data_IF_096708168359
#
_entry.id   IF_096708168359
#
_cell.length_a   1.000
_cell.length_b   1.000
_cell.length_c   1.000
_cell.angle_alpha   90.00
_cell.angle_beta   90.00
_cell.angle_gamma   90.00
#
_symmetry.space_group_name_H-M   'P 1'
#
loop_
_entity.id
_entity.type
_entity.pdbx_description
1 polymer ?
#
# COMPACT_ATOMS: atom_id res chain seq x y z
N UNK A 1 -10.65 15.46 3.11
CA UNK A 1 -8.68 14.86 2.74
C UNK A 1 -9.41 13.16 3.24
N UNK A 2 -9.20 12.17 2.22
CA UNK A 2 -9.37 10.49 2.60
C UNK A 2 -8.21 10.00 3.60
N UNK A 3 -7.40 10.88 4.23
CA UNK A 3 -6.39 9.80 4.98
C UNK A 3 -4.95 10.00 4.85
N UNK A 4 -4.52 8.76 5.07
CA UNK A 4 -3.50 8.04 4.64
C UNK A 4 -3.45 6.96 4.41
N UNK A 5 -2.65 6.31 2.90
CA UNK A 5 -2.94 4.63 2.53
C UNK A 5 -1.95 4.15 3.63
N UNK A 6 -2.46 2.33 3.20
CA UNK A 6 -2.18 1.23 4.21
C UNK A 6 -1.20 0.52 3.26
N UNK A 7 -0.02 0.13 3.90
CA UNK A 7 1.02 -0.31 2.54
C UNK A 7 1.54 -1.53 3.45
N UNK A 8 1.81 -2.50 2.17
CA UNK A 8 2.53 -3.78 2.59
C UNK A 8 3.69 -3.97 3.61
N UNK A 9 4.00 -4.70 3.87
CA UNK A 9 5.03 -5.37 5.04
C UNK A 9 6.55 -4.58 4.18
N UNK A 10 6.60 -4.60 3.30
CA UNK A 10 8.00 -4.21 2.52
C UNK A 10 8.33 -2.62 2.22
N UNK A 11 7.33 -2.14 2.54
CA UNK A 11 7.03 -0.50 2.36
C UNK A 11 7.13 0.73 3.93
N UNK A 12 8.34 1.28 3.97
CA UNK A 12 8.15 2.03 5.04
C UNK A 12 8.35 3.63 4.63
N UNK A 13 7.53 4.49 5.82
CA UNK A 13 7.08 6.11 5.18
C UNK A 13 7.51 6.42 5.88
N UNK A 14 9.03 7.14 5.95
CA UNK A 14 9.17 8.15 6.95
C UNK A 14 8.39 9.94 6.88
N UNK A 15 7.80 10.36 7.59
CA UNK A 15 7.34 11.66 7.19
C UNK A 15 7.60 12.24 8.88
N UNK A 16 7.30 13.63 8.75
CA UNK A 16 7.13 15.00 9.59
C UNK A 16 5.96 16.03 9.54
N UNK A 17 5.02 15.71 10.50
CA UNK A 17 3.50 16.53 10.31
C UNK A 17 2.98 16.36 8.89
N UNK A 18 3.09 16.84 8.17
CA UNK A 18 2.54 16.39 6.57
C UNK A 18 3.32 16.29 5.50
N UNK A 19 4.74 16.14 5.61
CA UNK A 19 5.71 16.13 4.85
C UNK A 19 5.82 14.55 4.55
N UNK A 20 6.15 13.62 3.69
CA UNK A 20 7.08 12.51 3.16
C UNK A 20 8.57 12.86 3.16
N UNK A 21 8.78 12.41 3.83
CA UNK A 21 10.47 12.49 3.71
C UNK A 21 11.43 11.50 2.89
N UNK A 22 11.10 10.10 3.06
CA UNK A 22 11.29 9.18 2.16
C UNK A 22 10.58 8.03 2.43
N UNK A 23 10.69 7.24 1.66
CA UNK A 23 9.72 6.37 1.24
C UNK A 23 10.84 4.89 0.70
N UNK A 24 11.08 3.70 1.66
CA UNK A 24 11.79 2.80 1.41
C UNK A 24 10.79 1.31 0.98
N UNK A 25 10.87 1.03 0.16
CA UNK A 25 10.32 -0.39 -0.68
C UNK A 25 12.00 -1.52 -0.73
N UNK A 26 11.18 -2.60 -0.07
CA UNK A 26 12.04 -3.85 0.16
C UNK A 26 13.59 -3.51 0.19
N UNK A 27 13.44 -2.50 1.72
CA UNK A 27 15.00 -1.93 1.94
C UNK A 27 15.72 -0.94 1.13
N UNK A 28 15.00 -0.73 0.00
CA UNK A 28 15.65 0.74 -0.87
C UNK A 28 14.70 1.86 -1.20
N UNK A 29 15.55 3.05 -1.20
CA UNK A 29 14.93 3.61 -1.22
C UNK A 29 13.79 3.71 -2.39
N UNK A 30 12.41 4.53 -2.76
CA UNK A 30 12.06 4.60 -3.75
C UNK A 30 12.35 5.17 -4.82
N UNK A 31 12.83 4.57 -6.28
CA UNK A 31 13.35 5.13 -7.49
C UNK A 31 12.24 5.87 -8.52
N UNK A 32 11.84 7.36 -8.13
CA UNK A 32 11.38 8.07 -9.09
C UNK A 32 10.41 7.80 -10.99
N UNK A 33 11.47 7.37 -11.58
CA UNK A 33 11.64 6.70 -12.93
C UNK A 33 11.59 5.42 -12.52
N UNK A 34 11.42 4.81 -11.74
CA UNK A 34 11.16 3.15 -11.52
C UNK A 34 9.91 2.64 -11.70
N UNK A 35 9.26 1.64 -12.77
CA UNK A 35 7.65 1.13 -12.56
C UNK A 35 7.69 -0.04 -11.62
N UNK A 36 6.40 0.19 -10.51
CA UNK A 36 6.15 -0.52 -9.85
C UNK A 36 5.05 -1.22 -10.33
N UNK A 37 5.31 -3.04 -9.68
CA UNK A 37 3.66 -3.86 -9.69
C UNK A 37 3.34 -3.57 -8.28
N UNK A 38 2.11 -3.12 -7.82
CA UNK A 38 1.29 -3.27 -7.12
C UNK A 38 -0.34 -3.54 -7.09
N UNK A 39 -1.00 -3.85 -5.95
CA UNK A 39 -2.17 -4.83 -5.71
C UNK A 39 -2.90 -3.48 -5.19
N UNK A 40 -3.92 -3.03 -5.45
CA UNK A 40 -4.70 -2.33 -4.97
C UNK A 40 -6.04 -2.92 -5.04
N UNK A 41 -7.26 -2.10 -4.38
CA UNK A 41 -9.10 -2.08 -4.36
C UNK A 41 -8.73 -1.80 -5.62
N UNK A 42 -10.25 -2.01 -6.26
CA UNK A 42 -10.75 -0.98 -7.69
C UNK A 42 -11.42 0.32 -7.32
N UNK A 43 -11.59 0.90 -6.30
CA UNK A 43 -11.66 1.88 -5.40
C UNK A 43 -10.53 2.98 -6.13
N UNK A 44 -9.34 2.42 -5.24
CA UNK A 44 -8.10 3.37 -5.54
C UNK A 44 -7.95 3.26 -6.95
N UNK A 45 -8.25 2.01 -7.89
CA UNK A 45 -7.46 2.01 -9.38
C UNK A 45 -8.55 2.76 -10.20
N UNK A 46 -9.86 3.04 -9.80
CA UNK A 46 -10.22 4.46 -10.43
C UNK A 46 -9.88 6.00 -10.22
N UNK A 47 -9.01 5.79 -9.22
CA UNK A 47 -8.29 6.88 -8.67
C UNK A 47 -9.37 8.34 -7.32
N UNK A 48 -10.09 7.04 -7.08
CA UNK A 48 -11.16 7.58 -5.86
C UNK A 48 -10.03 8.18 -4.85
N UNK A 49 -10.64 9.49 -4.66
CA UNK A 49 -9.66 9.68 -3.12
C UNK A 49 -8.20 10.22 -3.81
N UNK A 50 -7.10 9.12 -4.41
CA UNK A 50 -5.62 9.77 -5.28
C UNK A 50 -6.09 9.21 -6.18
N UNK A 51 -6.09 10.48 -6.84
CA UNK A 51 -6.32 10.81 -8.61
C UNK A 51 -5.20 10.32 -9.48
N UNK A 52 -3.87 10.04 -8.68
CA UNK A 52 -2.53 9.63 -9.93
C UNK A 52 -2.47 8.12 -9.88
N UNK A 53 -3.54 7.38 -8.61
CA UNK A 53 -3.45 5.70 -8.99
C UNK A 53 -4.39 5.39 -10.14
N UNK A 54 -5.21 5.91 -11.17
CA UNK A 54 -5.87 6.21 -12.18
C UNK A 54 -4.47 6.02 -13.21
N UNK A 55 -3.48 6.47 -12.95
CA UNK A 55 -2.03 6.52 -13.67
C UNK A 55 -1.52 5.37 -13.95
N UNK A 56 -1.83 4.22 -14.21
CA UNK A 56 -1.09 2.70 -14.33
C UNK A 56 -1.48 2.10 -15.73
N UNK A 57 -0.64 1.14 -16.05
CA UNK A 57 -0.40 0.25 -17.14
C UNK A 57 -0.50 -1.09 -16.84
N UNK A 58 -1.20 -2.76 -17.67
CA UNK A 58 -0.88 -3.41 -17.68
C UNK A 58 -1.62 -4.31 -15.92
N UNK A 59 -2.81 -3.44 -16.05
CA UNK A 59 -3.71 -3.86 -14.75
C UNK A 59 -4.10 -5.53 -14.78
N UNK A 60 -3.89 -6.15 -14.04
CA UNK A 60 -5.05 -7.54 -13.72
C UNK A 60 -6.27 -7.97 -12.74
N UNK A 61 -7.11 -7.79 -12.76
CA UNK A 61 -8.13 -7.80 -12.38
C UNK A 61 -8.42 -9.57 -11.64
N UNK A 62 -8.44 -9.37 -10.12
CA UNK A 62 -9.16 -9.86 -9.18
C UNK A 62 -10.50 -9.99 -8.88
N UNK A 63 -11.45 -11.19 -9.28
CA UNK A 63 -12.71 -11.13 -8.84
C UNK A 63 -13.10 -11.34 -7.44
N UNK A 64 -12.52 -11.79 -6.62
CA UNK A 64 -12.22 -12.06 -5.24
C UNK A 64 -12.37 -11.07 -4.48
N UNK A 65 -13.67 -11.21 -3.41
CA UNK A 65 -14.12 -9.97 -2.84
C UNK A 65 -12.75 -9.85 -1.42
N UNK A 66 -12.78 -8.77 -1.54
CA UNK A 66 -12.14 -8.51 -0.37
C UNK A 66 -11.66 -9.10 1.31
N UNK A 67 -13.11 -9.56 1.58
CA UNK A 67 -13.44 -10.33 2.95
C UNK A 67 -12.98 -11.81 2.42
N UNK A 68 -13.36 -12.30 1.36
CA UNK A 68 -12.81 -13.70 0.93
C UNK A 68 -11.00 -13.99 1.55
N UNK A 69 -9.86 -12.77 0.82
CA UNK A 69 -9.38 -13.21 0.64
C UNK A 69 -8.38 -12.79 2.20
N UNK A 70 -9.05 -11.50 3.23
CA UNK A 70 -9.11 -11.41 4.81
C UNK A 70 -9.31 -12.75 5.47
N UNK A 71 -10.23 -13.44 4.75
CA UNK A 71 -10.54 -14.44 5.74
C UNK A 71 -9.72 -15.42 5.79
N UNK A 72 -8.91 -15.78 4.67
CA UNK A 72 -7.70 -16.85 4.35
C UNK A 72 -6.95 -16.22 5.09
N UNK A 73 -5.97 -15.22 5.41
CA UNK A 73 -5.02 -14.24 6.05
C UNK A 73 -5.57 -14.46 7.17
N UNK A 74 -6.56 -13.77 8.02
CA UNK A 74 -6.83 -13.82 9.38
C UNK A 74 -6.54 -15.24 10.28
N UNK A 75 -6.54 -16.32 9.64
CA UNK A 75 -6.41 -17.35 10.11
C UNK A 75 -4.55 -17.51 10.80
N UNK A 76 -3.96 -17.10 9.64
CA UNK A 76 -2.11 -17.00 9.89
C UNK A 76 -2.22 -15.98 11.21
N UNK A 77 -1.48 -16.33 12.47
CA UNK A 77 -0.88 -15.61 13.30
C UNK A 77 -0.04 -14.73 12.64
N UNK A 78 0.71 -14.95 11.92
CA UNK A 78 2.16 -14.77 11.42
C UNK A 78 2.14 -13.54 10.51
N UNK A 79 0.62 -13.40 9.80
CA UNK A 79 0.14 -12.34 9.02
C UNK A 79 -0.13 -11.67 9.92
N UNK A 80 -0.82 -11.49 10.33
CA UNK A 80 -1.85 -10.60 11.56
C UNK A 80 -0.68 -9.61 12.09
N UNK A 81 0.34 -10.51 13.21
CA UNK A 81 1.01 -10.10 13.47
C UNK A 81 1.67 -8.91 12.70
N UNK A 82 2.51 -9.27 11.74
CA UNK A 82 3.29 -8.35 10.73
C UNK A 82 1.91 -7.48 10.14
N UNK A 83 0.79 -7.43 10.00
CA UNK A 83 0.09 -6.75 9.30
C UNK A 83 -0.09 -5.41 11.06
N UNK A 84 0.09 -5.60 12.15
CA UNK A 84 0.06 -4.76 12.99
C UNK A 84 0.99 -3.75 13.31
N UNK A 85 2.27 -4.37 12.45
CA UNK A 85 3.77 -2.72 12.36
C UNK A 85 3.65 -2.11 11.72
N UNK A 86 3.44 -1.11 12.71
CA UNK A 86 3.51 0.41 11.31
C UNK A 86 4.55 0.59 10.23
N UNK A 87 3.62 1.43 9.37
CA UNK A 87 4.35 1.30 7.71
C UNK A 87 4.63 3.23 7.80
N UNK A 88 3.56 4.03 8.56
CA UNK A 88 4.08 5.25 9.00
C UNK A 88 5.31 5.65 10.38
N UNK A 89 6.61 5.64 9.76
CA UNK A 89 7.46 6.27 10.93
C UNK A 89 7.31 7.75 10.64
N UNK A 90 7.27 8.08 12.23
CA UNK A 90 7.67 10.02 12.33
C UNK A 90 8.96 9.99 12.98
N UNK A 91 9.25 11.14 11.83
CA UNK A 91 10.78 11.64 12.07
C UNK A 91 11.23 12.85 12.51
#
# INVERSE_FOLDING_TARGET
YVGRLHFSRNVKIKYREREVLEVIINGQPLKEDKVYRVSSSDYLHRGSGYKDLKNNSNHKYDDRYIRDILREYLCDEGMVNKALEDRWIII
#
